data_IF_973648844394
#
_entry.id   IF_973648844394
#
_cell.length_a   1.000
_cell.length_b   1.000
_cell.length_c   1.000
_cell.angle_alpha   90.00
_cell.angle_beta   90.00
_cell.angle_gamma   90.00
#
_symmetry.space_group_name_H-M   'P 1'
#
loop_
_entity.id
_entity.type
_entity.pdbx_description
1 polymer ?
#
# COMPACT_ATOMS: atom_id res chain seq x y z
N UNK A 1 -7.09 38.23 -28.93
CA UNK A 1 -5.02 37.90 -29.10
C UNK A 1 -5.11 36.21 -28.67
N UNK A 2 -5.18 35.48 -29.52
CA UNK A 2 -4.41 34.13 -29.69
C UNK A 2 -2.95 34.13 -30.42
N UNK A 3 -2.24 33.62 -29.88
CA UNK A 3 -0.95 33.53 -30.94
C UNK A 3 0.21 33.77 -29.95
N UNK A 4 0.34 33.61 -29.07
CA UNK A 4 1.76 33.46 -27.92
C UNK A 4 1.76 31.59 -27.21
N UNK A 5 0.88 30.95 -27.42
CA UNK A 5 1.13 29.46 -27.01
C UNK A 5 2.18 28.74 -27.85
N UNK A 6 3.28 29.34 -29.08
CA UNK A 6 3.94 28.88 -29.92
C UNK A 6 5.21 28.62 -29.58
N UNK A 7 5.58 28.21 -28.46
CA UNK A 7 6.86 28.12 -28.38
C UNK A 7 7.29 27.05 -26.90
N UNK A 8 6.05 26.68 -26.46
CA UNK A 8 6.24 25.44 -25.17
C UNK A 8 5.50 24.02 -26.02
N UNK A 9 6.32 23.58 -26.67
CA UNK A 9 6.36 22.28 -26.89
C UNK A 9 4.80 21.54 -25.82
N UNK A 10 3.87 21.46 -26.70
CA UNK A 10 3.00 20.57 -26.41
C UNK A 10 3.38 19.15 -25.72
N UNK A 11 4.72 18.36 -26.16
CA UNK A 11 4.87 17.04 -25.44
C UNK A 11 5.31 17.46 -24.72
N UNK A 12 6.29 18.60 -24.05
CA UNK A 12 6.90 19.19 -22.93
C UNK A 12 5.63 19.10 -21.72
N UNK A 13 4.58 19.88 -22.14
CA UNK A 13 3.86 20.03 -21.09
C UNK A 13 2.92 18.62 -20.46
N UNK A 14 2.39 17.67 -21.45
CA UNK A 14 2.08 16.60 -21.05
C UNK A 14 3.09 15.62 -20.45
N UNK A 15 4.73 15.56 -20.92
CA UNK A 15 5.23 14.86 -20.05
C UNK A 15 5.18 15.43 -18.83
N UNK A 16 5.62 16.62 -18.51
CA UNK A 16 5.33 17.41 -17.12
C UNK A 16 3.97 17.17 -16.40
N UNK A 17 3.10 16.71 -17.41
CA UNK A 17 1.79 16.61 -16.24
C UNK A 17 1.70 15.12 -15.93
N UNK A 18 2.22 14.09 -16.78
CA UNK A 18 2.45 12.67 -16.50
C UNK A 18 3.33 12.48 -15.64
N UNK A 19 4.15 13.04 -15.49
CA UNK A 19 5.32 13.56 -14.48
C UNK A 19 5.14 13.26 -12.42
N UNK A 20 4.08 14.60 -12.64
CA UNK A 20 3.58 15.03 -11.61
C UNK A 20 2.62 13.96 -11.00
N UNK A 21 1.78 13.73 -12.34
CA UNK A 21 0.44 12.53 -11.69
C UNK A 21 1.53 10.92 -10.80
N UNK A 22 2.32 11.21 -12.07
CA UNK A 22 3.34 9.90 -11.25
C UNK A 22 4.22 10.04 -9.87
N UNK A 23 4.25 11.28 -9.74
CA UNK A 23 5.05 11.40 -8.59
C UNK A 23 3.86 11.90 -7.29
N UNK A 24 2.61 12.34 -7.45
CA UNK A 24 1.99 11.84 -6.80
C UNK A 24 1.28 10.70 -6.21
N UNK A 25 0.78 9.68 -7.50
CA UNK A 25 0.72 8.27 -7.24
C UNK A 25 1.52 7.50 -5.73
N UNK A 26 2.71 8.08 -6.54
CA UNK A 26 3.93 7.23 -5.70
C UNK A 26 4.05 7.80 -4.17
N UNK A 27 3.85 9.06 -4.10
CA UNK A 27 4.12 9.56 -3.01
C UNK A 27 3.00 9.42 -1.35
N UNK A 28 1.59 9.56 -2.47
CA UNK A 28 0.25 9.61 -1.43
C UNK A 28 -0.70 8.29 -1.50
N UNK A 29 -1.01 7.55 -2.60
CA UNK A 29 -1.53 6.46 -3.35
C UNK A 29 -0.65 5.00 -2.62
N UNK A 30 0.13 5.09 -3.45
CA UNK A 30 1.69 4.23 -2.97
C UNK A 30 1.56 3.98 -1.10
N UNK A 31 1.89 4.52 -0.58
CA UNK A 31 2.08 4.14 1.18
C UNK A 31 0.90 3.62 1.47
N UNK A 32 -0.17 4.06 0.98
CA UNK A 32 -1.40 4.20 1.60
C UNK A 32 -1.86 2.48 1.20
N UNK A 33 -1.26 1.99 0.02
CA UNK A 33 -1.41 0.47 -0.19
C UNK A 33 -0.58 0.01 0.38
N UNK A 34 0.57 0.56 0.37
CA UNK A 34 1.72 -0.30 0.96
C UNK A 34 1.69 -1.20 2.23
N UNK A 35 1.00 -0.12 3.04
CA UNK A 35 0.59 -0.57 4.10
C UNK A 35 -0.20 -1.25 4.54
N UNK A 36 -1.55 -1.44 3.70
CA UNK A 36 -2.49 -2.47 3.95
C UNK A 36 -2.30 -3.88 3.64
N UNK A 37 -0.73 -3.81 2.49
CA UNK A 37 -0.45 -4.99 2.11
C UNK A 37 0.76 -5.77 2.63
N UNK A 38 1.16 -4.96 3.45
CA UNK A 38 2.23 -5.06 4.01
C UNK A 38 1.72 -5.82 5.97
N UNK A 39 0.77 -5.10 6.18
CA UNK A 39 -0.06 -5.85 7.44
C UNK A 39 -0.72 -7.39 6.84
N UNK A 40 -1.16 -7.33 6.09
CA UNK A 40 -1.58 -8.63 5.50
C UNK A 40 -0.42 -9.97 4.74
N UNK A 41 0.51 -9.24 4.17
CA UNK A 41 1.29 -10.02 3.80
C UNK A 41 2.55 -10.43 4.94
N UNK A 42 3.03 -9.15 6.22
CA UNK A 42 3.37 -10.22 7.40
C UNK A 42 2.76 -11.19 8.22
N UNK A 43 0.69 -10.96 7.98
CA UNK A 43 0.51 -12.43 9.16
C UNK A 43 0.32 -13.66 7.66
N UNK A 44 0.57 -13.57 6.25
CA UNK A 44 0.96 -14.45 5.04
C UNK A 44 2.15 -15.32 5.89
N UNK A 45 3.04 -14.50 6.38
CA UNK A 45 4.27 -14.59 6.34
C UNK A 45 4.94 -15.33 7.81
N UNK A 46 3.91 -14.93 9.25
CA UNK A 46 4.10 -14.55 10.42
C UNK A 46 3.87 -16.46 11.12
N UNK A 47 4.30 -17.12 11.86
CA UNK A 47 3.64 -18.30 12.37
C UNK A 47 3.01 -18.03 13.31
N UNK A 48 1.58 -18.52 13.09
CA UNK A 48 0.54 -18.22 13.98
C UNK A 48 0.00 -19.32 14.79
N UNK A 49 -0.54 -18.93 16.04
CA UNK A 49 -0.60 -19.72 17.03
C UNK A 49 -1.92 -19.96 16.80
N UNK A 50 -2.38 -21.69 17.02
CA UNK A 50 -3.89 -22.19 16.71
C UNK A 50 -4.95 -21.46 17.83
N UNK A 51 -5.77 -21.01 17.24
CA UNK A 51 -6.77 -20.07 17.96
C UNK A 51 -7.62 -21.25 19.09
N UNK A 52 -7.40 -20.96 20.56
CA UNK A 52 -7.77 -21.39 21.27
C UNK A 52 -9.38 -21.42 21.78
N UNK A 53 -9.64 -20.27 21.38
CA UNK A 53 -10.83 -20.14 21.62
C UNK A 53 -12.50 -20.76 20.99
N UNK A 54 -13.10 -21.21 21.66
CA UNK A 54 -14.25 -22.21 21.30
C UNK A 54 -15.81 -21.37 20.69
N UNK A 55 -15.30 -19.92 20.93
CA UNK A 55 -16.56 -19.00 20.44
C UNK A 55 -16.11 -18.07 18.58
N UNK A 56 -14.66 -18.82 18.43
CA UNK A 56 -14.73 -18.04 17.14
C UNK A 56 -13.51 -17.18 17.34
N UNK A 57 -11.96 -17.34 16.67
CA UNK A 57 -10.80 -16.24 17.18
C UNK A 57 -11.38 -15.51 15.79
N UNK A 58 -11.05 -13.79 16.18
CA UNK A 58 -11.43 -13.22 14.86
C UNK A 58 -9.80 -12.68 15.03
N UNK A 59 -9.04 -13.05 15.93
CA UNK A 59 -7.41 -12.38 15.52
C UNK A 59 -6.72 -13.30 16.37
N UNK A 60 -5.47 -13.77 15.65
CA UNK A 60 -4.33 -14.89 16.39
C UNK A 60 -3.39 -13.88 16.51
N UNK A 61 -2.60 -14.73 17.83
CA UNK A 61 -1.25 -14.06 18.03
C UNK A 61 -0.25 -14.76 16.97
N UNK A 62 0.32 -13.87 16.40
CA UNK A 62 1.78 -14.41 15.13
C UNK A 62 3.02 -14.02 15.47
N UNK A 63 3.58 -14.67 15.51
CA UNK A 63 5.24 -14.39 15.22
C UNK A 63 5.94 -14.24 14.12
N UNK A 64 6.63 -12.92 14.21
CA UNK A 64 6.99 -12.52 12.95
C UNK A 64 8.30 -12.20 13.19
N UNK A 65 9.39 -12.50 13.17
CA UNK A 65 10.86 -12.33 13.28
C UNK A 65 11.07 -12.09 15.30
N UNK A 66 11.28 -11.19 15.49
CA UNK A 66 11.48 -11.08 16.88
C UNK A 66 10.20 -10.31 17.50
N UNK A 67 9.43 -10.01 16.84
CA UNK A 67 7.90 -9.37 17.10
C UNK A 67 6.59 -9.97 17.10
N UNK A 68 5.86 -9.92 18.03
CA UNK A 68 4.46 -10.58 18.11
C UNK A 68 2.97 -9.49 17.57
N UNK A 69 2.80 -10.45 16.69
CA UNK A 69 2.04 -9.26 15.65
C UNK A 69 0.36 -9.79 15.82
N UNK A 70 -0.70 -9.21 15.87
CA UNK A 70 -1.99 -9.77 15.89
C UNK A 70 -2.73 -9.55 14.67
N UNK A 71 -2.95 -10.75 14.00
CA UNK A 71 -3.35 -11.19 12.72
C UNK A 71 -4.88 -11.35 12.63
N UNK A 72 -5.83 -11.15 11.87
CA UNK A 72 -7.02 -11.70 11.35
C UNK A 72 -6.85 -13.48 11.28
N UNK A 73 -7.72 -14.27 11.88
CA UNK A 73 -7.73 -15.47 11.66
C UNK A 73 -7.78 -16.28 10.72
N UNK A 74 -7.13 -16.89 9.56
CA UNK A 74 -8.08 -17.23 8.57
C UNK A 74 -8.80 -18.80 8.56
N UNK A 75 -8.70 -19.75 9.28
CA UNK A 75 -9.29 -21.03 9.26
C UNK A 75 -8.42 -21.60 9.94
#
# INVERSE_FOLDING_TARGET
MKEATGELNSTIVVVTAVGLLMAFFYTIIWPTIKSNMDANTKCSKAYCEKCTDPGGCTRVTCHYKDSTIYCPWKG
#
